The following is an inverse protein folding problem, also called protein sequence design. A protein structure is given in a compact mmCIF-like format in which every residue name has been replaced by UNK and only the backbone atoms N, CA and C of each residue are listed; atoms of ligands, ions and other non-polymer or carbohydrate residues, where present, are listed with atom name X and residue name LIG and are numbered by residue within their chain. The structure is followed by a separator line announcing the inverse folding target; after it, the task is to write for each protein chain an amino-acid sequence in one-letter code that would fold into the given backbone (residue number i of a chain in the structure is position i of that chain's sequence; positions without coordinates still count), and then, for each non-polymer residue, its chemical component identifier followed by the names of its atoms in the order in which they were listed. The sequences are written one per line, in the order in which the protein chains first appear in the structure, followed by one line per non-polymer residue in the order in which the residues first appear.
data_IF_689734633464
#
_entry.id   IF_689734633464
#
_cell.length_a   1.000
_cell.length_b   1.000
_cell.length_c   1.000
_cell.angle_alpha   90.00
_cell.angle_beta   90.00
_cell.angle_gamma   90.00
#
_symmetry.space_group_name_H-M   'P 1'
#
loop_
_entity.id
_entity.type
_entity.pdbx_description
1 polymer ?
#
# COMPACT_ATOMS: atom_id res chain seq x y z
N UNK A 1 35.18 40.49 -28.62
CA UNK A 1 34.48 38.98 -28.81
C UNK A 1 34.34 38.57 -26.91
N UNK A 2 33.98 38.66 -26.37
CA UNK A 2 33.92 38.28 -25.17
C UNK A 2 32.47 36.92 -25.41
N UNK A 3 32.92 35.74 -25.17
CA UNK A 3 32.14 34.36 -24.96
C UNK A 3 31.88 34.15 -23.64
N UNK A 4 30.14 33.94 -23.51
CA UNK A 4 29.59 33.77 -22.72
C UNK A 4 29.28 32.36 -22.41
N UNK A 5 30.20 32.19 -21.87
CA UNK A 5 30.01 30.88 -20.84
C UNK A 5 28.86 30.00 -20.09
N UNK A 6 27.87 29.78 -20.67
CA UNK A 6 26.65 29.17 -20.51
C UNK A 6 26.76 28.18 -19.61
N UNK A 7 26.78 28.65 -17.81
CA UNK A 7 26.48 27.75 -17.05
C UNK A 7 24.99 26.81 -16.94
N UNK A 8 25.45 25.42 -17.31
CA UNK A 8 24.89 24.47 -17.21
C UNK A 8 24.05 24.87 -15.83
N UNK A 9 22.94 24.78 -15.69
CA UNK A 9 22.28 24.88 -14.81
C UNK A 9 21.63 23.14 -13.95
N UNK A 10 22.77 22.41 -13.55
CA UNK A 10 22.50 21.03 -12.86
C UNK A 10 21.09 21.51 -12.17
N UNK A 11 20.12 20.59 -12.66
CA UNK A 11 18.60 20.13 -12.50
C UNK A 11 19.07 19.52 -11.25
N UNK A 12 18.59 19.98 -10.29
CA UNK A 12 18.87 18.65 -8.87
C UNK A 12 17.85 18.21 -9.31
N UNK A 13 18.05 16.70 -9.43
CA UNK A 13 16.93 15.75 -9.39
C UNK A 13 15.78 15.72 -8.12
N UNK A 14 14.95 15.82 -8.05
CA UNK A 14 13.65 16.42 -7.04
C UNK A 14 13.68 14.93 -6.61
N UNK A 15 13.71 14.98 -4.95
CA UNK A 15 13.65 13.85 -4.05
C UNK A 15 12.47 13.55 -3.90
N UNK A 16 12.61 11.89 -4.37
CA UNK A 16 10.77 11.49 -4.71
C UNK A 16 10.41 11.02 -2.88
N UNK A 17 9.80 11.61 -2.92
CA UNK A 17 8.79 11.78 -1.70
C UNK A 17 7.22 9.79 -2.04
N UNK A 18 7.90 9.69 -1.09
CA UNK A 18 7.50 7.56 -0.48
C UNK A 18 6.31 7.95 0.56
N UNK A 19 5.25 7.38 0.59
CA UNK A 19 3.92 7.34 1.97
C UNK A 19 3.75 5.76 1.75
N UNK A 20 4.44 5.43 3.13
CA UNK A 20 3.94 3.58 3.25
C UNK A 20 3.40 3.39 4.38
N UNK A 21 2.44 2.82 4.10
CA UNK A 21 1.22 2.75 4.81
C UNK A 21 0.71 1.13 4.99
N UNK A 22 0.41 0.79 6.53
CA UNK A 22 0.29 -0.01 6.86
C UNK A 22 -0.84 -0.29 7.86
N UNK A 23 -1.65 -1.06 8.50
CA UNK A 23 -2.57 -1.09 9.76
C UNK A 23 -2.57 -1.69 10.74
N UNK A 24 -2.80 -1.38 12.18
CA UNK A 24 -2.88 -1.90 13.07
C UNK A 24 -3.46 -3.09 13.37
N UNK A 25 -3.80 -4.16 14.19
CA UNK A 25 -4.30 -5.12 14.65
C UNK A 25 -6.13 -4.68 14.36
N UNK A 26 -6.43 -5.83 14.07
CA UNK A 26 -8.26 -4.96 14.14
C UNK A 26 -9.08 -6.49 14.62
N UNK A 27 -10.40 -6.73 15.15
CA UNK A 27 -11.12 -8.07 15.19
C UNK A 27 -11.19 -9.35 14.41
N UNK A 28 -10.24 -10.43 14.70
CA UNK A 28 -10.03 -11.29 14.19
C UNK A 28 -8.52 -11.48 13.71
N UNK A 29 -7.70 -10.35 13.75
CA UNK A 29 -6.10 -10.28 13.45
C UNK A 29 -5.68 -9.13 14.99
N UNK A 30 -5.29 -9.84 15.95
CA UNK A 30 -4.51 -9.88 17.08
C UNK A 30 -2.98 -9.01 16.40
N UNK A 31 -2.52 -9.44 15.51
CA UNK A 31 -1.06 -9.02 14.39
C UNK A 31 -1.70 -9.05 13.47
N UNK A 32 -1.19 -7.75 12.77
CA UNK A 32 -1.20 -7.38 11.58
C UNK A 32 0.08 -7.23 10.54
N UNK A 33 0.52 -8.12 9.92
CA UNK A 33 1.81 -8.51 9.51
C UNK A 33 2.55 -6.77 8.60
N UNK A 34 1.68 -6.41 7.90
CA UNK A 34 1.75 -5.01 7.22
C UNK A 34 2.39 -3.79 7.85
N UNK A 35 2.08 -3.31 9.43
CA UNK A 35 2.86 -2.40 10.42
C UNK A 35 4.18 -3.31 10.59
N UNK A 36 4.60 -3.91 10.54
CA UNK A 36 6.08 -4.40 11.06
C UNK A 36 6.57 -4.48 9.22
N UNK A 37 5.64 -5.00 8.23
CA UNK A 37 6.03 -4.92 6.92
C UNK A 37 7.09 -3.32 6.70
N UNK A 38 5.63 -2.47 6.98
CA UNK A 38 6.61 -0.73 6.24
C UNK A 38 7.34 -0.30 6.92
N UNK A 39 7.49 -0.46 8.35
CA UNK A 39 8.57 0.23 9.33
C UNK A 39 9.76 -0.74 8.89
N UNK A 40 10.01 -2.46 8.76
CA UNK A 40 10.97 -2.43 8.16
C UNK A 40 11.41 -2.17 6.63
N UNK A 41 10.57 -1.96 5.57
CA UNK A 41 10.85 -1.69 4.23
C UNK A 41 11.57 0.08 4.51
N UNK A 42 10.62 0.98 5.89
CA UNK A 42 11.41 2.01 5.54
C UNK A 42 12.85 2.24 6.37
N UNK A 43 13.46 1.19 7.07
CA UNK A 43 14.98 1.01 7.39
C UNK A 43 15.21 0.51 6.32
N UNK A 44 15.08 -0.20 5.05
CA UNK A 44 15.87 -0.70 4.04
C UNK A 44 16.63 0.41 3.25
N UNK A 45 18.05 0.11 3.10
CA UNK A 45 18.81 0.55 2.59
C UNK A 45 19.49 0.13 1.10
N UNK A 46 19.27 1.13 0.42
CA UNK A 46 19.68 0.18 -1.08
C UNK A 46 20.06 1.65 -2.09
N UNK A 47 20.61 1.23 -2.86
CA UNK A 47 21.19 2.18 -4.26
C UNK A 47 19.88 2.71 -4.66
N UNK A 48 19.27 2.32 -4.69
CA UNK A 48 17.43 2.62 -5.46
C UNK A 48 16.67 3.73 -4.27
N UNK A 49 17.10 3.55 -3.23
CA UNK A 49 16.61 4.38 -2.24
C UNK A 49 17.06 5.68 -1.61
N UNK A 50 18.47 6.03 -2.15
CA UNK A 50 19.47 7.31 -2.03
C UNK A 50 18.51 8.09 -1.87
N UNK A 51 17.57 8.48 -2.97
CA UNK A 51 17.29 9.63 -2.93
C UNK A 51 15.73 9.85 -2.84
N UNK A 52 15.42 9.22 -1.79
CA UNK A 52 14.02 8.67 -1.27
C UNK A 52 13.27 9.73 0.17
N UNK A 53 12.75 10.46 0.21
CA UNK A 53 12.11 11.04 1.23
C UNK A 53 11.02 9.70 1.48
N UNK A 54 11.03 9.02 2.60
CA UNK A 54 10.10 8.00 3.40
C UNK A 54 9.40 8.23 4.35
N UNK A 55 8.17 8.32 4.44
CA UNK A 55 6.96 8.33 5.47
C UNK A 55 6.74 7.33 5.64
N UNK A 56 6.29 6.63 7.43
CA UNK A 56 5.69 5.86 6.95
C UNK A 56 4.44 5.74 8.18
N UNK A 57 3.46 5.23 8.05
CA UNK A 57 2.38 5.38 9.08
C UNK A 57 1.60 4.04 8.99
N UNK A 58 1.19 3.56 9.82
CA UNK A 58 0.26 2.59 10.92
C UNK A 58 -0.89 3.00 10.93
N UNK A 59 -2.14 2.95 10.17
CA UNK A 59 -3.33 3.69 10.11
C UNK A 59 -4.19 2.17 11.58
N UNK A 60 -4.43 3.32 12.52
CA UNK A 60 -5.82 2.25 13.07
C UNK A 60 -6.36 2.06 12.77
N UNK A 61 -6.84 0.57 12.67
CA UNK A 61 -8.09 0.09 11.82
C UNK A 61 -9.43 0.74 12.23
N UNK A 62 -9.45 2.16 12.57
CA UNK A 62 -10.86 2.56 12.33
C UNK A 62 -11.44 3.29 11.64
N UNK A 63 -12.21 3.35 10.78
CA UNK A 63 -12.69 4.31 9.71
C UNK A 63 -12.61 6.50 10.30
N UNK A 64 -12.64 6.33 11.25
CA UNK A 64 -12.67 7.85 11.80
C UNK A 64 -11.09 8.12 11.96
N UNK A 65 -9.81 7.27 12.18
CA UNK A 65 -8.60 7.18 12.46
C UNK A 65 -8.09 7.30 10.88
N UNK A 66 -8.95 6.70 10.16
CA UNK A 66 -8.81 6.86 8.42
C UNK A 66 -8.90 7.94 7.69
N UNK A 67 -9.83 8.75 7.92
CA UNK A 67 -10.87 10.07 7.96
C UNK A 67 -9.49 11.13 8.35
N UNK A 68 -8.81 11.30 9.70
CA UNK A 68 -8.34 12.15 10.27
C UNK A 68 -6.99 12.29 9.81
N UNK A 69 -6.26 11.10 9.70
CA UNK A 69 -4.95 10.99 9.71
C UNK A 69 -4.35 10.88 7.68
N UNK A 70 -4.99 10.65 6.99
CA UNK A 70 -4.75 10.84 5.50
C UNK A 70 -4.67 11.96 5.08
N UNK A 71 -5.57 12.80 5.10
CA UNK A 71 -5.23 14.57 5.15
C UNK A 71 -3.79 15.29 5.37
N UNK A 72 -3.52 14.29 6.67
CA UNK A 72 -2.17 15.21 7.37
C UNK A 72 -0.92 14.30 6.88
N UNK A 73 -1.14 12.86 6.07
CA UNK A 73 -0.14 12.04 5.19
C UNK A 73 0.02 12.73 3.92
N UNK A 74 -0.52 13.58 3.53
CA UNK A 74 -0.33 14.47 2.06
C UNK A 74 0.08 15.78 1.99
N UNK A 75 0.93 16.16 2.98
CA UNK A 75 1.40 17.35 3.40
C UNK A 75 2.91 17.01 4.05
N UNK A 76 4.23 17.43 2.96
CA UNK A 76 4.19 17.55 1.54
C UNK A 76 3.63 16.35 0.83
N UNK A 77 2.97 16.82 -0.39
CA UNK A 77 2.35 15.75 -1.09
C UNK A 77 2.79 14.70 -1.55
N UNK A 78 3.22 13.06 -1.58
CA UNK A 78 3.65 12.46 -2.14
C UNK A 78 3.80 11.86 -3.04
N UNK A 79 4.68 11.55 -3.90
CA UNK A 79 4.75 10.90 -5.16
C UNK A 79 4.22 9.38 -5.70
N UNK A 80 4.68 8.81 -4.45
CA UNK A 80 4.45 7.33 -4.27
C UNK A 80 3.88 7.01 -3.07
N UNK A 81 2.65 6.37 -3.17
CA UNK A 81 1.54 6.10 -1.71
C UNK A 81 1.72 4.67 -1.60
N UNK A 82 2.47 3.69 -0.81
CA UNK A 82 2.31 1.80 -1.14
C UNK A 82 1.53 1.84 0.30
N UNK A 83 0.53 1.30 -0.08
CA UNK A 83 -0.41 0.67 0.77
C UNK A 83 -0.34 -1.07 1.02
N UNK A 84 -0.07 -1.30 2.23
CA UNK A 84 -0.05 -3.11 2.55
C UNK A 84 -0.81 -3.18 3.71
N UNK A 85 -2.39 -3.78 3.04
CA UNK A 85 -3.09 -4.59 4.32
C UNK A 85 -3.54 -6.31 3.94
N UNK A 86 -3.50 -6.55 5.57
CA UNK A 86 -3.63 -7.97 5.64
C UNK A 86 -5.16 -8.40 4.82
N UNK A 87 -4.67 -9.62 4.08
CA UNK A 87 -6.14 -10.33 3.47
C UNK A 87 -6.18 -11.98 4.30
N UNK A 88 -6.84 -12.08 5.17
CA UNK A 88 -6.19 -13.51 6.07
C UNK A 88 -6.78 -14.59 4.92
N UNK A 89 -7.47 -14.76 4.52
CA UNK A 89 -7.69 -15.95 3.73
C UNK A 89 -7.26 -15.59 2.15
N UNK A 90 -6.12 -15.11 1.85
CA UNK A 90 -5.35 -15.41 0.69
C UNK A 90 -4.00 -15.68 0.74
N UNK A 91 -4.21 -16.56 0.18
CA UNK A 91 -2.38 -17.50 -0.20
C UNK A 91 -1.43 -16.68 -0.47
N UNK A 92 -1.59 -16.14 -1.99
CA UNK A 92 -0.67 -14.89 -2.18
C UNK A 92 -0.78 -13.46 -1.66
N UNK A 93 0.11 -12.88 -2.60
CA UNK A 93 0.30 -11.46 -2.89
C UNK A 93 -0.92 -11.04 -3.73
N UNK A 94 -1.73 -9.73 -3.87
CA UNK A 94 -2.62 -9.37 -4.50
C UNK A 94 -2.54 -7.99 -4.60
N UNK A 95 -1.82 -7.24 -5.87
CA UNK A 95 -2.31 -6.51 -6.86
C UNK A 95 -3.38 -5.40 -6.78
N UNK A 96 -3.95 -4.96 -5.67
CA UNK A 96 -5.06 -4.57 -6.28
C UNK A 96 -5.66 -3.21 -7.43
N UNK A 97 -6.34 -3.63 -8.29
CA UNK A 97 -6.12 -2.78 -9.30
C UNK A 97 -7.10 -1.45 -9.38
N UNK A 98 -8.03 -1.85 -8.40
CA UNK A 98 -9.34 -1.10 -8.47
C UNK A 98 -9.70 -0.91 -6.33
N UNK A 99 -9.91 0.41 -5.79
CA UNK A 99 -10.55 0.29 -4.64
C UNK A 99 -12.72 0.33 -5.34
N UNK A 100 -13.18 -0.31 -4.47
CA UNK A 100 -14.71 0.12 -4.38
C UNK A 100 -15.61 1.19 -3.52
N UNK A 101 -16.42 1.66 -3.83
CA UNK A 101 -16.85 2.80 -3.40
C UNK A 101 -17.70 1.87 -2.16
N UNK A 102 -17.32 1.22 -1.81
CA UNK A 102 -18.38 0.33 -1.00
C UNK A 102 -17.97 -0.20 0.28
N UNK A 103 -18.57 -0.06 1.64
CA UNK A 103 -18.15 -0.43 2.74
C UNK A 103 -19.10 -1.34 3.28
N UNK A 104 -18.52 -2.37 4.44
CA UNK A 104 -19.22 -3.61 4.91
C UNK A 104 -20.04 -3.00 6.34
N UNK A 105 -21.39 -3.48 6.20
CA UNK A 105 -22.56 -3.02 7.48
C UNK A 105 -22.28 -3.66 8.14
N UNK A 106 -21.49 -5.19 7.85
CA UNK A 106 -21.58 -6.33 8.85
C UNK A 106 -20.78 -6.55 9.83
N UNK A 107 -19.52 -5.78 9.60
CA UNK A 107 -18.22 -5.98 10.27
C UNK A 107 -17.80 -4.58 11.03
N UNK A 108 -17.94 -4.36 12.21
CA UNK A 108 -17.19 -3.02 12.97
C UNK A 108 -16.10 -2.93 12.83
N UNK A 109 -15.72 -1.93 12.64
CA UNK A 109 -13.79 -1.37 13.11
C UNK A 109 -13.66 -1.98 14.19
N UNK A 110 -12.36 -1.63 14.40
CA UNK A 110 -11.62 -1.90 16.11
C UNK A 110 -12.01 -0.79 17.08
N UNK A 111 -12.78 0.20 16.72
CA UNK A 111 -13.62 0.79 17.59
C UNK A 111 -14.99 0.48 17.49
N UNK A 112 -15.17 -0.26 17.33
CA UNK A 112 -16.54 -0.97 17.24
C UNK A 112 -17.49 -0.12 16.58
N UNK A 113 -17.13 0.68 15.70
CA UNK A 113 -17.89 1.33 14.46
C UNK A 113 -18.62 0.75 13.50
N UNK A 114 -19.55 0.43 13.40
CA UNK A 114 -20.55 0.40 11.76
C UNK A 114 -20.74 1.23 11.23
N UNK A 115 -20.77 1.08 9.43
CA UNK A 115 -20.90 2.50 8.85
C UNK A 115 -22.62 2.09 8.68
N UNK A 116 -22.99 3.29 8.30
CA UNK A 116 -24.66 3.04 8.67
C UNK A 116 -25.03 3.11 7.45
N UNK A 117 -24.12 3.27 6.23
CA UNK A 117 -24.37 3.42 4.68
C UNK A 117 -23.11 2.66 4.10
N UNK A 118 -23.68 1.82 2.98
CA UNK A 118 -22.98 0.74 2.33
C UNK A 118 -21.89 1.49 1.35
N UNK A 119 -21.62 2.91 0.74
CA UNK A 119 -21.65 3.69 -0.17
C UNK A 119 -20.29 3.92 0.91
N UNK A 120 -18.75 4.59 0.47
CA UNK A 120 -18.31 5.43 1.26
C UNK A 120 -18.54 6.88 1.01
N UNK A 121 -18.86 7.49 -0.74
CA UNK A 121 -18.88 8.44 -1.07
C UNK A 121 -20.42 8.52 -1.84
N UNK A 122 -21.48 8.96 -1.33
CA UNK A 122 -22.82 8.84 -1.82
C UNK A 122 -22.64 9.58 -2.91
N UNK A 123 -23.22 9.12 -4.15
CA UNK A 123 -23.22 9.79 -5.39
C UNK A 123 -21.89 9.80 -6.34
N UNK A 124 -20.58 9.02 -5.91
CA UNK A 124 -19.43 8.99 -6.43
C UNK A 124 -19.29 7.45 -7.28
N UNK A 125 -18.70 8.32 -7.81
CA UNK A 125 -18.01 6.70 -8.66
C UNK A 125 -18.41 5.71 -7.99
N UNK A 126 -18.65 4.47 -8.56
CA UNK A 126 -18.60 3.08 -8.42
C UNK A 126 -17.29 2.44 -7.85
N UNK A 127 -16.52 2.36 -8.46
CA UNK A 127 -14.76 2.58 -7.74
C UNK A 127 -13.79 3.46 -8.59
N UNK A 128 -12.85 3.41 -7.86
CA UNK A 128 -11.43 3.94 -8.80
C UNK A 128 -10.24 2.89 -8.70
N UNK A 129 -9.73 3.18 -10.04
CA UNK A 129 -8.69 2.75 -10.54
C UNK A 129 -7.38 3.37 -9.85
N UNK A 130 -6.21 2.46 -9.32
CA UNK A 130 -5.08 2.43 -8.95
C UNK A 130 -3.87 3.07 -10.28
N UNK A 131 -3.67 3.83 -9.74
CA UNK A 131 -2.52 4.76 -10.71
C UNK A 131 -1.66 4.13 -11.25
N UNK A 132 -1.12 3.33 -10.28
CA UNK A 132 0.30 2.58 -10.51
C UNK A 132 0.45 1.13 -11.65
N UNK A 133 1.69 0.98 -12.22
CA UNK A 133 1.75 -0.20 -13.72
C UNK A 133 2.10 -1.23 -12.80
N UNK A 134 0.09 -1.66 -12.85
CA UNK A 134 0.02 -3.47 -12.20
C UNK A 134 0.80 -4.16 -12.99
N UNK A 135 1.30 -4.24 -14.38
CA UNK A 135 1.65 -5.26 -15.02
C UNK A 135 3.50 -5.43 -14.75
N UNK A 136 4.29 -4.21 -14.13
CA UNK A 136 5.11 -3.94 -13.76
C UNK A 136 5.42 -4.61 -12.56
N UNK A 137 4.66 -4.43 -11.38
CA UNK A 137 4.53 -4.64 -10.16
C UNK A 137 4.26 -6.51 -9.91
N UNK A 138 3.02 -7.09 -10.65
CA UNK A 138 3.41 -8.31 -10.94
C UNK A 138 4.73 -8.72 -11.39
N UNK A 139 5.13 -8.52 -12.67
CA UNK A 139 7.19 -8.62 -12.77
C UNK A 139 7.51 -8.73 -12.02
N UNK A 140 7.68 -7.94 -11.22
CA UNK A 140 8.99 -7.64 -9.85
C UNK A 140 8.42 -9.06 -9.02
N UNK A 141 7.27 -9.11 -8.62
CA UNK A 141 6.88 -10.26 -7.61
C UNK A 141 7.46 -11.56 -8.41
N UNK A 142 6.89 -11.74 -9.36
CA UNK A 142 7.33 -12.78 -9.84
C UNK A 142 9.14 -13.20 -10.44
N UNK A 143 9.37 -12.39 -10.72
CA UNK A 143 10.70 -12.26 -11.21
C UNK A 143 11.76 -12.44 -9.79
N UNK A 144 10.88 -12.00 -8.41
CA UNK A 144 11.33 -12.60 -6.88
C UNK A 144 10.61 -14.19 -6.68
N UNK A 145 9.89 -14.69 -7.38
CA UNK A 145 9.53 -15.94 -7.18
C UNK A 145 8.33 -15.74 -5.90
N UNK A 146 8.25 -14.36 -5.97
CA UNK A 146 6.88 -14.82 -4.65
C UNK A 146 5.66 -14.58 -5.25
N UNK A 147 4.68 -15.56 -5.22
CA UNK A 147 3.36 -16.19 -5.56
C UNK A 147 2.54 -14.65 -5.65
N UNK A 148 2.11 -14.24 -6.45
CA UNK A 148 0.77 -12.91 -6.85
C UNK A 148 0.44 -13.16 -7.97
N UNK A 149 -0.59 -12.08 -7.69
CA UNK A 149 -1.75 -11.85 -8.97
C UNK A 149 -2.40 -10.61 -8.85
N UNK A 150 -3.18 -10.34 -10.08
CA UNK A 150 -3.42 -9.04 -9.86
C UNK A 150 -4.98 -9.11 -8.96
N UNK A 151 -5.84 -8.54 -8.64
CA UNK A 151 -6.80 -8.45 -8.23
C UNK A 151 -7.97 -7.26 -8.16
N UNK A 152 -9.08 -7.56 -8.61
CA UNK A 152 -10.31 -6.38 -8.64
C UNK A 152 -10.90 -6.63 -7.42
N UNK A 153 -10.78 -6.66 -6.30
CA UNK A 153 -11.59 -7.03 -5.09
C UNK A 153 -10.72 -6.62 -3.99
N UNK A 154 -10.62 -4.94 -3.60
CA UNK A 154 -10.33 -4.51 -2.69
C UNK A 154 -10.83 -5.38 -0.78
N UNK A 155 -11.64 -5.95 -1.36
CA UNK A 155 -12.54 -6.12 -0.16
C UNK A 155 -13.97 -4.75 0.17
N UNK A 156 -14.59 -4.70 1.40
CA UNK A 156 -15.57 -3.93 1.63
C UNK A 156 -15.37 -3.38 3.47
N UNK A 157 -13.62 -2.91 3.47
CA UNK A 157 -13.15 -2.99 5.26
C UNK A 157 -12.38 -2.08 5.17
N UNK A 158 -11.25 -1.76 5.71
CA UNK A 158 -10.85 -0.69 6.05
C UNK A 158 -9.59 -0.29 5.30
N UNK A 159 -9.29 -1.97 4.59
CA UNK A 159 -8.07 -1.44 3.13
C UNK A 159 -8.75 -1.09 2.34
N UNK A 160 -9.84 -1.61 1.59
CA UNK A 160 -10.76 -0.41 0.63
C UNK A 160 -10.97 0.57 0.83
N UNK A 161 -11.53 1.14 2.31
CA UNK A 161 -11.79 2.31 2.43
C UNK A 161 -10.86 3.22 2.14
N UNK A 162 -9.69 2.83 2.88
CA UNK A 162 -7.81 3.82 3.31
C UNK A 162 -7.30 4.13 0.97
N UNK A 163 -7.91 2.74 0.51
CA UNK A 163 -7.81 3.08 -0.85
C UNK A 163 -8.57 4.01 -1.58
N UNK A 164 -9.66 3.87 -1.74
CA UNK A 164 -10.62 4.50 -2.00
C UNK A 164 -10.42 6.01 -2.04
N UNK A 165 -10.21 6.40 -0.32
CA UNK A 165 -10.18 7.81 0.12
C UNK A 165 -8.61 8.37 -0.52
N UNK A 166 -7.69 7.20 -0.57
CA UNK A 166 -5.93 8.17 -1.37
C UNK A 166 -6.50 8.24 -2.50
N UNK A 167 -7.27 7.51 -3.37
CA UNK A 167 -7.39 7.32 -4.77
C UNK A 167 -8.28 8.70 -5.15
N UNK A 168 -9.33 8.73 -4.18
CA UNK A 168 -10.08 9.84 -4.40
C UNK A 168 -9.32 11.26 -3.89
N UNK A 169 -8.72 11.31 -3.10
CA UNK A 169 -8.40 12.81 -2.98
C UNK A 169 -6.91 13.18 -4.00
N UNK A 170 -6.39 12.01 -4.27
CA UNK A 170 -5.26 12.36 -5.14
C UNK A 170 -5.26 12.08 -6.38
N UNK A 171 -6.50 11.80 -6.71
CA UNK A 171 -6.79 11.74 -8.24
C UNK A 171 -6.32 13.35 -9.45
N UNK A 172 -6.24 13.10 -10.65
CA UNK A 172 -5.72 14.01 -11.25
C UNK A 172 -4.32 14.47 -10.99
N UNK A 173 -3.43 14.32 -9.77
CA UNK A 173 -2.35 14.54 -9.65
C UNK A 173 -1.83 12.97 -10.26
N UNK A 174 -0.40 13.40 -9.88
CA UNK A 174 0.64 12.04 -10.93
C UNK A 174 0.95 11.08 -9.60
N UNK A 175 0.65 11.26 -8.88
CA UNK A 175 1.39 10.06 -7.31
C UNK A 175 0.81 8.89 -8.20
N UNK A 176 1.49 7.86 -8.21
CA UNK A 176 1.20 6.41 -8.14
C UNK A 176 1.19 5.73 -7.09
N UNK A 177 -0.24 5.34 -7.02
CA UNK A 177 -0.87 4.61 -5.52
C UNK A 177 -1.42 3.62 -5.79
N UNK A 178 -0.77 2.63 -4.93
CA UNK A 178 -1.44 0.88 -4.96
C UNK A 178 -1.52 0.11 -3.50
N UNK A 179 -2.22 -0.73 -3.85
CA UNK A 179 -2.78 -1.32 -2.61
C UNK A 179 -2.72 -2.49 -2.94
N UNK A 180 -1.63 -3.39 -1.90
CA UNK A 180 -1.08 -4.89 -1.91
C UNK A 180 -1.79 -5.34 -0.44
N UNK A 181 -2.64 -6.29 -0.95
CA UNK A 181 -2.84 -7.31 0.00
C UNK A 181 -1.60 -8.49 0.23
N UNK A 182 -1.29 -8.70 1.71
CA UNK A 182 -0.20 -9.62 1.83
C UNK A 182 -1.03 -10.70 2.36
N UNK A 183 -0.97 -12.04 2.39
CA UNK A 183 -1.01 -13.56 2.90
C UNK A 183 -0.69 -13.35 4.83
N UNK A 184 -1.14 -14.14 5.50
CA UNK A 184 -0.72 -14.09 6.76
C UNK A 184 0.62 -14.68 6.85
N UNK A 185 1.45 -14.33 8.20
CA UNK A 185 2.70 -14.94 7.86
C UNK A 185 2.99 -16.41 8.91
N UNK A 186 4.06 -16.94 8.53
CA UNK A 186 3.93 -18.47 9.20
C UNK A 186 4.19 -18.37 10.55
N UNK A 187 4.53 -17.42 11.14
CA UNK A 187 4.86 -17.03 12.60
C UNK A 187 3.39 -16.99 12.91
N UNK A 188 2.15 -16.55 12.61
CA UNK A 188 1.09 -15.76 13.07
C UNK A 188 0.39 -17.19 12.62
N UNK A 189 0.04 -17.77 11.71
CA UNK A 189 -0.30 -18.72 11.69
C UNK A 189 -0.60 -20.09 12.59
N UNK A 190 1.02 -20.28 12.92
CA UNK A 190 1.45 -21.22 14.14
C UNK A 190 1.15 -20.99 15.55
N UNK A 191 0.95 -19.61 15.71
CA UNK A 191 0.69 -19.40 17.08
C UNK A 191 -0.93 -19.28 16.81
N UNK A 192 -1.97 -19.39 16.01
CA UNK A 192 -2.90 -19.48 15.84
C UNK A 192 -3.06 -21.09 16.00
N UNK A 193 -2.34 -22.19 15.91
CA UNK A 193 -2.67 -23.02 15.75
C UNK A 193 -3.21 -24.08 14.23
N UNK A 194 -3.63 -22.69 13.41
CA UNK A 194 -3.51 -23.15 11.75
C UNK A 194 -2.63 -23.84 11.15
N UNK A 195 -2.65 -24.64 10.65
CA UNK A 195 -1.38 -25.30 9.71
C UNK A 195 -2.40 -25.81 8.69
N UNK A 196 -2.32 -25.01 7.24
CA UNK A 196 -2.90 -25.86 5.90
C UNK A 196 -2.37 -26.20 5.25
N UNK A 197 -2.89 -27.59 5.76
CA UNK A 197 -1.57 -28.42 4.35
C UNK A 197 -1.65 -28.23 2.90
N UNK A 198 -0.14 -28.17 2.42
CA UNK A 198 0.28 -28.13 1.48
C UNK A 198 0.50 -26.04 1.04
N UNK A 199 -0.03 -25.86 2.07
CA UNK A 199 0.19 -23.98 1.85
C UNK A 199 1.81 -23.44 3.34
N UNK A 200 2.32 -22.98 2.49
CA UNK A 200 3.64 -22.45 2.96
C UNK A 200 3.46 -21.02 2.68
N UNK A 201 2.86 -20.29 4.23
CA UNK A 201 3.03 -18.92 4.39
C UNK A 201 4.61 -18.45 4.22
N UNK A 202 4.47 -17.46 3.69
CA UNK A 202 5.78 -16.38 3.66
C UNK A 202 6.30 -15.93 4.97
N UNK A 203 7.49 -16.08 4.87
CA UNK A 203 8.19 -14.75 6.46
C UNK A 203 7.93 -13.71 5.74
N UNK A 204 8.23 -13.15 7.14
CA UNK A 204 8.12 -11.52 6.93
C UNK A 204 9.13 -10.92 6.16
N UNK A 205 10.29 -11.41 6.45
CA UNK A 205 11.64 -10.76 5.80
C UNK A 205 11.30 -10.77 3.94
N UNK A 206 10.78 -12.49 3.85
CA UNK A 206 10.24 -12.45 2.45
C UNK A 206 9.54 -11.50 2.13
N UNK A 207 8.28 -10.97 2.21
CA UNK A 207 7.30 -10.02 2.28
C UNK A 207 7.61 -8.91 2.64
N UNK A 208 8.92 -8.48 3.37
CA UNK A 208 10.21 -7.24 3.10
C UNK A 208 10.51 -6.99 1.53
N UNK A 209 11.40 -8.04 1.67
CA UNK A 209 11.85 -8.16 0.06
C UNK A 209 11.03 -8.32 -1.04
N UNK A 210 9.65 -8.92 -1.30
CA UNK A 210 8.60 -8.68 -2.11
C UNK A 210 8.51 -7.02 -2.33
N UNK A 211 7.93 -6.27 -1.06
CA UNK A 211 7.86 -4.57 -1.17
C UNK A 211 8.72 -4.02 -1.35
N UNK A 212 10.38 -4.26 -0.94
CA UNK A 212 11.37 -3.60 -1.97
C UNK A 212 11.40 -3.38 -3.31
N UNK A 213 11.12 -4.71 -3.74
CA UNK A 213 10.74 -4.97 -5.48
C UNK A 213 9.82 -4.10 -6.43
N UNK A 214 8.61 -3.99 -5.04
CA UNK A 214 7.44 -3.38 -5.73
C UNK A 214 7.85 -2.07 -5.95
N UNK A 215 8.71 -1.19 -4.49
CA UNK A 215 8.94 -0.44 -4.17
C UNK A 215 9.99 0.03 -5.48
N UNK A 216 10.71 -0.74 -6.07
CA UNK A 216 12.13 0.02 -6.78
C UNK A 216 11.13 -0.35 -8.06
N UNK A 217 10.00 -1.61 -8.69
CA UNK A 217 9.59 -0.75 -9.82
C UNK A 217 8.77 0.67 -9.68
N UNK A 218 7.64 1.08 -8.59
CA UNK A 218 7.06 1.96 -9.07
C UNK A 218 8.19 3.20 -8.91
N UNK A 219 9.58 3.47 -8.22
CA UNK A 219 10.71 4.46 -8.54
C UNK A 219 10.94 4.50 -9.86
N UNK A 220 10.81 3.16 -10.69
CA UNK A 220 11.49 2.86 -12.10
C UNK A 220 9.97 3.86 -13.04
N UNK A 221 8.65 3.79 -12.55
CA UNK A 221 7.90 4.12 -13.25
C UNK A 221 7.63 6.00 -12.89
N UNK A 222 7.54 5.91 -11.83
CA UNK A 222 7.50 7.77 -11.34
C UNK A 222 8.57 8.24 -12.50
N UNK A 223 9.67 7.85 -12.65
CA UNK A 223 11.19 8.69 -13.80
C UNK A 223 10.96 9.03 -14.94
N UNK A 224 9.52 7.86 -15.29
CA UNK A 224 8.92 7.98 -16.87
C UNK A 224 7.83 9.31 -17.27
#
# INVERSE_FOLDING_TARGET
MRRSSGLRKCSGASVLRVLLIGFGPFPGAHFNPSATLVKALACRRRPAFARLSRTTHVLATCYAAVDRDLPKLFVPKPDIVLIFGLAGRRRQLCIETRARNAVSLLFPDASGYRPKRGDILPGGPPALRGSAPVAALLGALHGGRMPARLSRDAGRYLCNYAYWRVLARLHGDRPLVQLVHIPPVRRELRRQGLSERGYRPPSLAALVTAAERLLVALIAASRR
#
